data_IF_503791758533
#
_entry.id   IF_503791758533
#
_cell.length_a   1.000
_cell.length_b   1.000
_cell.length_c   1.000
_cell.angle_alpha   90.00
_cell.angle_beta   90.00
_cell.angle_gamma   90.00
#
_symmetry.space_group_name_H-M   'P 1'
#
loop_
_entity.id
_entity.type
_entity.pdbx_description
1 polymer ?
#
# COMPACT_ATOMS: atom_id res chain seq x y z
N UNK A 1 9.80 -2.65 -21.26
CA UNK A 1 8.72 -1.08 -21.46
C UNK A 1 8.31 -0.75 -19.98
N UNK A 2 8.75 0.60 -20.30
CA UNK A 2 8.52 1.29 -18.46
C UNK A 2 7.28 2.07 -18.67
N UNK A 3 6.65 2.23 -17.89
CA UNK A 3 5.21 3.35 -17.98
C UNK A 3 5.36 3.64 -16.38
N UNK A 4 4.87 4.93 -16.66
CA UNK A 4 4.79 5.52 -15.38
C UNK A 4 3.17 5.60 -14.91
N UNK A 5 3.21 5.49 -13.52
CA UNK A 5 1.91 4.85 -12.49
C UNK A 5 2.16 6.58 -11.71
N UNK A 6 0.87 6.97 -11.71
CA UNK A 6 0.14 8.19 -10.81
C UNK A 6 -0.27 7.96 -9.65
N UNK A 7 0.24 8.40 -8.45
CA UNK A 7 -0.36 8.45 -6.90
C UNK A 7 -1.21 9.36 -6.30
N UNK A 8 -2.23 8.90 -5.90
CA UNK A 8 -2.96 9.79 -5.33
C UNK A 8 -3.12 9.66 -3.01
N UNK A 9 -1.86 10.01 -2.76
CA UNK A 9 -1.65 10.22 -1.47
C UNK A 9 -2.78 10.51 -0.65
N UNK A 10 -3.53 9.93 0.35
CA UNK A 10 -4.70 11.30 1.00
C UNK A 10 -4.34 10.67 2.84
N UNK A 11 -4.45 11.53 3.48
CA UNK A 11 -3.59 11.89 4.61
C UNK A 11 -4.94 12.97 5.48
N UNK A 12 -5.56 12.87 5.98
CA UNK A 12 -6.65 13.56 7.32
C UNK A 12 -7.84 13.93 5.96
N UNK A 13 -8.11 13.39 4.93
CA UNK A 13 -9.44 13.68 3.40
C UNK A 13 -8.34 14.44 2.58
N UNK A 14 -7.56 14.79 2.72
CA UNK A 14 -6.61 16.16 1.80
C UNK A 14 -5.86 14.88 0.83
N UNK A 15 -5.41 15.21 -0.48
CA UNK A 15 -4.49 14.61 -1.55
C UNK A 15 -3.01 15.29 -0.82
N UNK A 16 -2.07 14.85 -0.16
CA UNK A 16 -0.99 15.33 -0.28
C UNK A 16 0.17 14.78 0.02
N UNK A 17 1.45 14.78 -0.52
CA UNK A 17 2.95 14.11 -0.54
C UNK A 17 3.37 14.43 1.23
N UNK A 18 3.49 13.03 1.63
CA UNK A 18 4.23 13.51 2.95
C UNK A 18 5.84 12.93 3.00
N UNK A 19 6.28 13.42 3.93
CA UNK A 19 7.95 12.40 4.47
C UNK A 19 7.24 10.90 5.16
N UNK A 20 7.22 10.06 4.39
CA UNK A 20 6.82 9.01 5.31
C UNK A 20 7.33 8.46 6.65
N UNK A 21 8.54 8.34 6.53
CA UNK A 21 9.56 8.29 7.94
C UNK A 21 9.05 9.55 9.31
N UNK A 22 8.58 10.61 9.27
CA UNK A 22 8.20 11.31 9.47
C UNK A 22 6.90 11.11 10.47
N UNK A 23 6.21 10.57 9.74
CA UNK A 23 4.51 9.67 9.86
C UNK A 23 4.53 9.04 11.03
N UNK A 24 4.51 9.80 12.48
CA UNK A 24 5.18 9.01 13.63
C UNK A 24 3.63 8.41 14.67
N UNK A 25 2.31 8.89 14.02
CA UNK A 25 0.93 8.74 14.86
C UNK A 25 0.32 8.67 13.53
N UNK A 26 -0.92 8.14 14.03
CA UNK A 26 -2.23 7.69 13.22
C UNK A 26 -3.26 9.13 12.71
N UNK A 27 -4.02 9.37 11.99
CA UNK A 27 -4.38 11.03 11.58
C UNK A 27 -5.93 11.16 12.14
N UNK A 28 -6.04 10.82 13.29
CA UNK A 28 -7.15 10.65 14.14
C UNK A 28 -6.87 11.50 15.26
N UNK A 29 -5.65 11.80 15.46
CA UNK A 29 -4.84 13.01 16.75
C UNK A 29 -4.10 13.67 15.84
N UNK A 30 -4.70 15.25 16.06
CA UNK A 30 -3.91 16.63 15.69
C UNK A 30 -2.27 16.15 15.70
N UNK A 31 -1.63 16.03 14.64
CA UNK A 31 0.10 16.30 14.98
C UNK A 31 0.65 17.33 14.05
N UNK A 32 1.79 17.96 14.42
CA UNK A 32 2.17 19.15 13.71
C UNK A 32 4.07 18.14 13.12
N UNK A 33 4.60 17.03 13.25
CA UNK A 33 5.60 16.55 13.24
C UNK A 33 5.62 15.21 12.16
N UNK A 34 4.36 15.46 10.98
CA UNK A 34 4.42 14.72 9.76
C UNK A 34 4.78 16.21 9.15
N UNK A 35 5.86 15.55 8.40
CA UNK A 35 6.34 16.54 7.17
C UNK A 35 5.97 16.41 6.29
N UNK A 36 5.23 17.57 5.68
CA UNK A 36 4.75 17.40 3.84
C UNK A 36 5.37 18.16 3.11
N UNK A 37 5.30 17.41 2.14
CA UNK A 37 6.07 17.80 1.20
C UNK A 37 5.16 18.96 0.28
N UNK A 38 3.97 18.51 0.28
CA UNK A 38 2.76 19.15 -0.84
C UNK A 38 1.54 18.99 -0.63
N UNK A 39 0.35 19.95 -0.01
CA UNK A 39 -0.66 19.51 0.07
C UNK A 39 -1.26 20.41 -1.58
N UNK A 40 -2.70 19.47 -1.62
CA UNK A 40 -3.37 19.74 -2.84
C UNK A 40 -4.65 20.51 -2.65
N UNK A 41 -4.99 21.56 -2.95
CA UNK A 41 -6.41 22.67 -2.81
C UNK A 41 -7.12 21.76 -3.60
N UNK A 42 -6.87 20.78 -4.47
CA UNK A 42 -7.52 19.87 -5.65
C UNK A 42 -8.63 18.68 -4.66
N UNK A 43 -9.44 18.21 -5.24
CA UNK A 43 -9.99 16.90 -4.70
C UNK A 43 -8.96 15.75 -5.09
N UNK A 44 -9.29 14.44 -4.39
CA UNK A 44 -8.80 13.33 -5.35
C UNK A 44 -9.40 13.16 -6.68
N UNK A 45 -10.71 13.32 -7.05
CA UNK A 45 -11.31 13.38 -7.78
C UNK A 45 -10.82 14.62 -9.46
N UNK A 46 -10.15 15.41 -8.70
CA UNK A 46 -9.52 15.73 -9.65
C UNK A 46 -8.37 15.10 -10.19
N UNK A 47 -6.87 14.48 -9.28
CA UNK A 47 -6.09 13.93 -10.15
C UNK A 47 -6.99 12.45 -10.38
N UNK A 48 -8.09 11.50 -10.07
CA UNK A 48 -8.36 10.77 -10.81
C UNK A 48 -8.94 10.96 -12.66
N UNK A 49 -9.70 12.22 -12.34
CA UNK A 49 -10.14 12.54 -13.86
C UNK A 49 -8.68 12.86 -14.87
N UNK A 50 -7.31 13.66 -14.34
CA UNK A 50 -6.38 13.90 -14.60
C UNK A 50 -5.78 12.62 -15.69
N UNK A 51 -5.48 11.97 -14.48
CA UNK A 51 -4.82 10.33 -15.19
C UNK A 51 -5.94 9.53 -15.85
N UNK A 52 -7.41 10.19 -15.97
CA UNK A 52 -8.27 9.24 -16.81
C UNK A 52 -8.68 9.94 -18.49
N UNK A 53 -8.23 11.13 -18.31
CA UNK A 53 -8.22 12.21 -19.70
C UNK A 53 -6.80 11.76 -20.57
N UNK A 54 -5.81 11.37 -19.89
CA UNK A 54 -4.04 11.14 -20.47
C UNK A 54 -4.03 9.40 -20.20
N UNK A 55 -4.86 8.61 -20.17
CA UNK A 55 -5.22 7.21 -20.28
C UNK A 55 -4.06 6.82 -19.42
N UNK A 56 -3.24 7.15 -17.74
CA UNK A 56 -2.36 6.78 -17.02
C UNK A 56 -3.23 5.38 -15.98
N UNK A 57 -2.87 4.46 -16.61
CA UNK A 57 -3.63 3.52 -16.12
C UNK A 57 -2.49 2.80 -15.07
N UNK A 58 -2.95 2.03 -14.28
CA UNK A 58 -2.32 1.33 -12.95
C UNK A 58 -1.90 2.06 -11.83
N UNK A 59 -2.24 3.90 -11.88
CA UNK A 59 -2.42 4.55 -10.76
C UNK A 59 -2.90 3.94 -9.24
N UNK A 60 -2.10 4.52 -8.33
CA UNK A 60 -2.73 3.97 -6.70
C UNK A 60 -3.39 5.13 -5.87
N UNK A 61 -4.46 4.44 -5.47
CA UNK A 61 -4.96 6.01 -4.09
C UNK A 61 -4.17 5.03 -2.98
N UNK A 62 -3.37 6.07 -1.51
CA UNK A 62 -3.01 5.13 -0.89
C UNK A 62 -3.20 6.15 0.33
N UNK A 63 -4.14 5.43 1.65
CA UNK A 63 -4.59 6.13 2.66
C UNK A 63 -3.95 5.98 3.19
N UNK A 64 -3.76 7.15 4.17
CA UNK A 64 -2.54 7.22 5.11
C UNK A 64 -3.09 7.74 6.47
N UNK A 65 -3.39 6.51 7.05
CA UNK A 65 -3.79 7.05 8.30
C UNK A 65 -5.57 6.17 8.80
N UNK A 66 -6.25 6.67 9.55
CA UNK A 66 -7.52 5.32 9.80
C UNK A 66 -8.75 6.47 9.84
N UNK A 67 -8.55 7.84 9.73
CA UNK A 67 -9.48 8.64 9.83
C UNK A 67 -10.39 8.44 8.34
N UNK A 68 -11.94 8.04 8.60
CA UNK A 68 -12.59 7.95 7.66
C UNK A 68 -12.91 8.99 7.12
N UNK A 69 -12.47 9.96 7.05
CA UNK A 69 -12.33 10.98 5.19
C UNK A 69 -11.96 10.59 4.89
N UNK A 70 -10.40 9.94 5.02
CA UNK A 70 -9.60 9.30 4.01
C UNK A 70 -10.27 8.04 2.91
N UNK A 71 -11.34 7.23 3.53
CA UNK A 71 -12.18 6.35 2.90
C UNK A 71 -13.49 6.65 1.82
N UNK A 72 -13.66 7.81 2.41
CA UNK A 72 -14.30 9.06 1.31
C UNK A 72 -13.88 9.62 0.02
N UNK A 73 -12.39 10.39 0.88
CA UNK A 73 -11.79 11.09 -0.26
C UNK A 73 -11.57 9.91 -1.07
N UNK A 74 -11.16 8.61 -0.94
CA UNK A 74 -10.50 7.75 -1.78
C UNK A 74 -11.58 7.00 -2.76
N UNK A 75 -13.01 7.05 -2.14
CA UNK A 75 -14.19 6.74 -2.89
C UNK A 75 -14.68 7.70 -4.04
N UNK A 76 -14.48 8.80 -3.75
CA UNK A 76 -14.35 10.30 -4.70
C UNK A 76 -13.55 9.54 -5.96
N UNK A 77 -12.37 9.16 -5.79
CA UNK A 77 -11.51 8.75 -6.77
C UNK A 77 -11.59 8.14 -7.12
N UNK A 78 -11.88 6.78 -6.54
CA UNK A 78 -12.13 5.56 -7.29
C UNK A 78 -13.92 5.77 -8.26
N UNK A 79 -14.91 6.63 -7.91
CA UNK A 79 -16.18 6.65 -8.52
C UNK A 79 -15.69 7.52 -9.58
N UNK A 80 -14.69 8.57 -9.70
CA UNK A 80 -14.17 8.80 -10.87
C UNK A 80 -14.35 8.63 -12.08
N UNK A 81 -12.92 7.58 -11.74
CA UNK A 81 -12.58 6.73 -12.79
C UNK A 81 -12.45 4.87 -12.50
N UNK A 82 -13.89 4.27 -12.69
CA UNK A 82 -14.05 3.02 -11.81
C UNK A 82 -13.73 2.10 -12.32
N UNK A 83 -12.78 1.03 -12.39
CA UNK A 83 -12.05 -0.27 -12.94
C UNK A 83 -10.66 0.52 -12.99
N UNK A 84 -10.07 1.67 -12.80
CA UNK A 84 -8.89 1.82 -13.81
C UNK A 84 -7.98 2.35 -12.16
N UNK A 85 -8.46 2.87 -11.10
CA UNK A 85 -7.16 2.93 -10.27
C UNK A 85 -7.28 1.99 -9.22
N UNK A 86 -6.16 2.02 -8.45
CA UNK A 86 -5.60 0.82 -7.27
C UNK A 86 -6.06 1.49 -6.03
N UNK A 87 -6.06 1.04 -4.89
CA UNK A 87 -6.33 1.13 -3.46
C UNK A 87 -5.51 0.52 -2.66
N UNK A 88 -4.61 1.18 -1.57
CA UNK A 88 -3.92 1.27 -0.31
C UNK A 88 -4.15 1.73 0.66
N UNK A 89 -3.71 0.68 1.93
CA UNK A 89 -3.96 1.58 3.09
C UNK A 89 -4.95 0.92 3.62
N UNK A 90 -4.71 0.21 5.13
CA UNK A 90 -6.14 -0.15 5.70
C UNK A 90 -6.47 -1.41 5.53
N UNK A 91 -6.15 -2.13 4.03
CA UNK A 91 -7.09 -3.04 3.40
C UNK A 91 -6.62 -4.26 3.92
N UNK A 92 -7.95 -5.18 4.05
CA UNK A 92 -7.68 -6.41 4.60
C UNK A 92 -8.67 -7.20 4.16
N UNK A 93 -8.89 -8.09 4.49
CA UNK A 93 -9.70 -9.57 4.11
C UNK A 93 -11.08 -9.21 4.44
N UNK A 94 -11.34 -8.40 5.43
CA UNK A 94 -12.50 -8.07 5.49
C UNK A 94 -13.77 -6.70 4.82
N UNK A 95 -12.47 -5.66 4.48
CA UNK A 95 -12.87 -4.75 3.20
C UNK A 95 -12.20 -5.15 1.86
N UNK A 96 -11.65 -5.66 1.72
CA UNK A 96 -11.13 -6.03 0.17
C UNK A 96 -11.99 -5.93 -0.94
N UNK A 97 -12.83 -7.06 -0.67
CA UNK A 97 -14.52 -7.51 -1.74
C UNK A 97 -14.29 -5.87 -1.89
N UNK A 98 -15.23 -5.05 -0.87
CA UNK A 98 -15.87 -4.08 -0.82
C UNK A 98 -15.34 -2.83 -1.58
N UNK A 99 -13.85 -2.73 -1.40
CA UNK A 99 -13.19 -1.88 -2.19
C UNK A 99 -13.13 -2.03 -3.49
N UNK A 100 -12.95 -3.47 -4.32
CA UNK A 100 -13.38 -3.31 -5.56
C UNK A 100 -14.82 -3.09 -5.50
N UNK A 101 -15.75 -3.19 -5.19
CA UNK A 101 -17.22 -3.52 -4.96
C UNK A 101 -17.46 -1.35 -5.61
N UNK A 102 -16.60 -0.23 -4.74
CA UNK A 102 -16.04 1.06 -4.92
C UNK A 102 -15.45 1.84 -5.98
N UNK A 103 -15.34 0.39 -6.82
CA UNK A 103 -14.56 0.84 -8.00
C UNK A 103 -13.31 0.91 -8.05
N UNK A 104 -12.57 -0.15 -7.45
CA UNK A 104 -10.92 -0.44 -7.38
C UNK A 104 -10.97 -1.62 -8.40
N UNK A 105 -9.57 -1.11 -9.33
CA UNK A 105 -9.58 -1.91 -10.38
C UNK A 105 -8.74 -3.26 -9.36
N UNK A 106 -7.74 -2.98 -7.97
CA UNK A 106 -7.39 -4.11 -7.36
C UNK A 106 -6.79 -3.37 -6.01
N UNK A 107 -7.17 -4.06 -4.58
CA UNK A 107 -6.58 -3.71 -3.35
C UNK A 107 -4.67 -3.98 -3.21
N UNK A 108 -4.51 -3.00 -2.29
CA UNK A 108 -3.18 -3.37 -2.23
C UNK A 108 -2.90 -3.44 -0.68
N UNK A 109 -2.39 -4.68 -0.61
CA UNK A 109 -2.03 -4.98 0.79
C UNK A 109 -0.71 -4.63 1.01
N UNK A 110 -0.51 -3.87 2.75
CA UNK A 110 0.44 -3.72 2.93
C UNK A 110 0.64 -4.35 4.43
N UNK A 111 0.33 -3.92 5.83
CA UNK A 111 1.04 -3.95 7.03
C UNK A 111 0.10 -5.18 7.39
N UNK A 112 -1.38 -5.57 7.08
CA UNK A 112 -1.92 -6.45 7.71
C UNK A 112 -1.53 -8.30 7.18
N UNK A 113 -0.53 -7.98 5.94
CA UNK A 113 0.32 -9.49 5.96
C UNK A 113 1.05 -9.75 6.27
N UNK A 114 1.44 -9.41 7.28
CA UNK A 114 2.79 -9.69 8.12
C UNK A 114 1.93 -9.65 9.44
N UNK A 115 2.71 -10.59 10.24
CA UNK A 115 2.01 -11.42 11.59
C UNK A 115 3.43 -11.71 12.53
N UNK A 116 3.42 -11.37 13.47
CA UNK A 116 5.01 -12.14 14.50
C UNK A 116 4.86 -13.65 14.52
N UNK A 117 6.52 -13.97 14.42
CA UNK A 117 6.30 -15.52 14.39
C UNK A 117 6.53 -16.00 15.77
N UNK A 118 7.02 -17.18 15.59
CA UNK A 118 7.39 -18.07 17.08
C UNK A 118 8.67 -17.34 17.81
N UNK A 119 9.32 -16.76 17.14
CA UNK A 119 10.77 -15.87 17.84
C UNK A 119 9.98 -14.64 18.17
N UNK A 120 8.72 -14.06 17.82
CA UNK A 120 8.49 -12.48 18.37
C UNK A 120 9.21 -11.69 17.63
N UNK A 121 9.35 -12.03 16.00
CA UNK A 121 10.05 -11.56 14.94
C UNK A 121 8.56 -10.99 13.92
N UNK A 122 8.69 -9.96 13.20
CA UNK A 122 7.67 -9.67 12.12
C UNK A 122 7.77 -10.54 10.70
N UNK A 123 7.05 -11.31 10.18
CA UNK A 123 6.93 -12.07 9.11
C UNK A 123 5.60 -11.72 7.82
N UNK A 124 6.33 -12.57 6.69
CA UNK A 124 5.18 -12.41 6.09
C UNK A 124 4.25 -13.43 5.95
N UNK A 125 2.83 -13.25 6.60
CA UNK A 125 1.93 -14.41 6.76
C UNK A 125 1.46 -14.81 5.36
N UNK A 126 1.84 -15.81 4.46
CA UNK A 126 1.33 -16.18 3.26
C UNK A 126 0.08 -16.95 3.33
N UNK A 127 -0.52 -17.66 5.19
CA UNK A 127 -1.69 -17.50 5.04
C UNK A 127 -2.49 -16.79 4.99
N UNK A 128 -2.36 -15.51 5.22
CA UNK A 128 -3.27 -14.43 5.33
C UNK A 128 -3.28 -13.80 3.44
N UNK A 129 -2.01 -14.08 2.64
CA UNK A 129 -1.91 -13.72 1.76
C UNK A 129 -2.47 -14.59 0.75
N UNK A 130 -2.74 -15.92 0.80
CA UNK A 130 -3.54 -16.82 0.04
C UNK A 130 -4.70 -16.92 0.70
N UNK A 131 -5.26 -16.44 1.67
CA UNK A 131 -6.82 -16.48 2.24
C UNK A 131 -7.85 -15.03 1.23
N UNK A 132 -6.68 -13.88 1.18
CA UNK A 132 -7.26 -12.80 0.59
C UNK A 132 -7.19 -13.23 -0.64
N UNK A 133 -5.65 -13.79 -1.38
CA UNK A 133 -6.47 -14.03 -2.67
C UNK A 133 -7.36 -15.02 -3.57
N UNK A 134 -7.63 -16.04 -2.62
CA UNK A 134 -8.64 -17.01 -2.78
C UNK A 134 -9.73 -16.36 -2.46
N UNK A 135 -10.19 -15.00 -2.07
CA UNK A 135 -11.63 -14.29 -1.49
C UNK A 135 -11.46 -13.36 -2.68
N UNK A 136 -10.48 -12.60 -3.61
CA UNK A 136 -10.41 -11.63 -4.27
C UNK A 136 -10.54 -11.76 -6.10
N UNK A 137 -9.47 -12.98 -6.01
CA UNK A 137 -8.78 -13.18 -7.09
C UNK A 137 -7.35 -12.79 -7.33
N UNK A 138 -6.41 -13.35 -7.52
CA UNK A 138 -5.41 -12.84 -8.07
C UNK A 138 -4.60 -11.74 -8.59
N UNK A 139 -5.85 -11.29 -9.83
CA UNK A 139 -5.67 -10.47 -10.97
C UNK A 139 -6.58 -9.18 -10.34
N UNK A 140 -6.88 -8.92 -8.86
CA UNK A 140 -7.24 -7.67 -8.28
C UNK A 140 -6.61 -7.55 -6.84
N UNK A 141 -5.55 -8.01 -6.66
CA UNK A 141 -4.60 -8.65 -5.70
C UNK A 141 -3.52 -7.97 -5.54
N UNK A 142 -2.47 -6.73 -5.18
CA UNK A 142 -1.06 -6.33 -4.89
C UNK A 142 -0.66 -6.19 -3.78
N UNK A 143 0.62 -6.79 -3.63
CA UNK A 143 1.02 -6.96 -2.25
C UNK A 143 2.14 -6.08 -2.41
N UNK A 144 2.33 -5.32 -1.33
CA UNK A 144 2.93 -3.64 -1.41
C UNK A 144 4.42 -3.94 -0.24
N UNK A 145 5.29 -4.25 -0.21
CA UNK A 145 6.42 -4.17 -0.12
C UNK A 145 7.81 -3.54 0.58
N UNK A 146 7.10 -2.26 1.44
CA UNK A 146 7.96 -1.53 1.68
C UNK A 146 9.55 -1.50 2.31
N UNK A 147 10.32 -1.52 1.31
CA UNK A 147 12.00 -2.20 1.83
C UNK A 147 12.78 -1.11 2.51
N UNK A 148 13.35 -1.19 3.34
CA UNK A 148 14.88 -0.34 4.11
C UNK A 148 15.74 -1.05 3.54
N UNK A 149 17.65 0.14 3.18
CA UNK A 149 18.73 -0.69 3.28
C UNK A 149 19.06 -0.85 4.85
N UNK A 150 19.91 -1.89 4.75
CA UNK A 150 20.87 -2.45 5.93
C UNK A 150 22.00 -2.73 5.48
N UNK A 151 23.10 -2.25 5.80
CA UNK A 151 24.37 -2.32 5.77
C UNK A 151 24.87 -3.26 6.96
N UNK A 152 25.07 -4.63 6.43
CA UNK A 152 26.08 -5.59 7.83
C UNK A 152 27.46 -5.14 7.63
N UNK A 153 27.87 -5.38 8.62
CA UNK A 153 29.49 -4.86 9.58
C UNK A 153 30.17 -6.15 8.48
N UNK A 154 29.89 -7.56 8.01
CA UNK A 154 30.97 -8.71 7.83
C UNK A 154 30.98 -8.09 6.42
N UNK A 155 30.38 -7.81 5.54
CA UNK A 155 30.27 -7.99 3.92
C UNK A 155 30.50 -6.48 3.30
N UNK A 156 29.84 -5.73 4.27
CA UNK A 156 29.63 -3.79 4.25
C UNK A 156 28.78 -3.89 2.51
N UNK A 157 27.63 -4.91 2.34
CA UNK A 157 27.06 -5.18 1.22
C UNK A 157 25.93 -4.45 1.53
N UNK A 158 24.91 -3.71 1.20
CA UNK A 158 23.94 -2.87 1.29
C UNK A 158 22.43 -4.48 1.12
N UNK A 159 22.21 -4.48 1.88
CA UNK A 159 21.21 -5.71 1.72
C UNK A 159 19.77 -5.29 1.98
N UNK A 160 18.73 -5.54 1.54
CA UNK A 160 16.90 -4.75 1.83
C UNK A 160 15.76 -5.70 2.20
N UNK A 161 15.44 -5.25 3.32
CA UNK A 161 14.67 -6.30 4.01
C UNK A 161 13.36 -5.36 4.32
N UNK A 162 12.33 -5.63 4.29
CA UNK A 162 10.69 -5.37 4.23
C UNK A 162 10.61 -5.09 6.04
N UNK A 163 10.12 -3.62 5.75
CA UNK A 163 9.65 -3.15 6.81
C UNK A 163 8.57 -2.56 7.21
N UNK A 164 7.77 -2.58 8.00
CA UNK A 164 6.78 -2.07 8.34
C UNK A 164 6.49 -1.05 9.62
N UNK A 165 5.09 -0.25 9.91
CA UNK A 165 4.91 0.11 10.90
C UNK A 165 5.86 1.85 10.98
N UNK A 166 5.53 2.38 9.59
CA UNK A 166 5.95 3.84 8.98
C UNK A 166 7.94 3.70 9.11
N UNK A 167 8.27 2.66 8.69
CA UNK A 167 9.81 2.15 8.75
C UNK A 167 10.24 1.94 10.25
N UNK A 168 9.61 1.23 10.94
CA UNK A 168 9.77 1.66 13.00
C UNK A 168 10.26 0.04 13.13
N UNK A 169 9.20 -1.07 12.12
CA UNK A 169 10.01 -2.68 12.55
C UNK A 169 10.47 -2.89 11.12
N UNK A 170 11.86 -3.46 11.29
CA UNK A 170 12.48 -4.31 10.10
C UNK A 170 11.89 -5.94 10.30
N UNK A 171 11.25 -6.34 9.71
CA UNK A 171 11.03 -7.58 9.40
C UNK A 171 12.31 -8.87 8.79
N UNK A 172 11.65 -10.14 9.02
CA UNK A 172 12.50 -11.03 9.14
C UNK A 172 12.88 -11.39 7.10
N UNK A 173 12.23 -10.46 6.81
CA UNK A 173 11.94 -10.66 4.95
C UNK A 173 12.55 -9.91 4.06
N UNK A 174 13.86 -10.62 4.12
CA UNK A 174 14.82 -9.95 2.94
C UNK A 174 14.47 -10.06 1.93
N UNK A 175 14.12 -8.85 0.84
CA UNK A 175 13.97 -8.36 -0.27
C UNK A 175 15.21 -9.31 -1.41
N UNK A 176 14.96 -10.69 -1.88
CA UNK A 176 15.51 -11.22 -2.82
C UNK A 176 14.75 -12.36 -3.87
N UNK A 177 15.11 -12.68 -4.81
CA UNK A 177 14.58 -13.15 -5.89
C UNK A 177 13.60 -14.30 -5.37
N UNK A 178 13.95 -15.35 -4.76
CA UNK A 178 13.54 -16.66 -3.37
C UNK A 178 12.45 -15.73 -3.20
N UNK A 179 12.16 -14.43 -2.38
CA UNK A 179 11.57 -14.64 -1.45
C UNK A 179 9.98 -13.80 -2.23
N UNK A 180 10.44 -12.84 -3.36
CA UNK A 180 9.69 -12.48 -4.56
C UNK A 180 8.75 -13.66 -5.52
N UNK A 181 9.66 -14.61 -5.60
CA UNK A 181 8.74 -15.68 -6.00
C UNK A 181 8.20 -16.45 -5.12
N UNK A 182 8.67 -16.63 -3.83
CA UNK A 182 7.66 -17.19 -3.20
C UNK A 182 6.43 -16.38 -3.09
N UNK A 183 6.52 -14.99 -2.46
CA UNK A 183 5.27 -14.52 -2.51
C UNK A 183 4.08 -14.19 -3.93
N UNK A 184 5.10 -14.74 -5.38
CA UNK A 184 4.26 -14.99 -6.74
C UNK A 184 3.80 -16.22 -6.14
N UNK A 185 4.33 -17.24 -6.05
CA UNK A 185 3.68 -18.43 -6.59
C UNK A 185 2.66 -18.95 -4.97
N UNK A 186 2.63 -17.96 -3.59
CA UNK A 186 1.87 -18.38 -2.96
C UNK A 186 1.00 -18.03 -2.81
N UNK A 187 1.01 -16.40 -3.34
CA UNK A 187 -0.08 -15.38 -3.15
C UNK A 187 -0.74 -15.13 -4.36
N UNK A 188 0.06 -15.30 -5.77
CA UNK A 188 -0.72 -14.80 -6.52
C UNK A 188 -0.44 -16.05 -8.05
N UNK A 189 -0.13 -17.40 -8.07
CA UNK A 189 -0.57 -18.30 -8.70
C UNK A 189 -1.81 -19.32 -8.48
N UNK A 190 -2.00 -19.88 -9.35
CA UNK A 190 -3.05 -20.33 -9.67
C UNK A 190 -3.60 -21.73 -8.44
N UNK A 191 -4.63 -21.37 -8.07
CA UNK A 191 -6.02 -23.03 -8.17
C UNK A 191 -6.39 -22.50 -9.93
#
# INVERSE_FOLDING_TARGET
MTKFRGCIDIHSGQVKQIVGGTLTQDDTTETTTTTENFVSTKPSSYYAELYKDNNIQGCHVIKLGSNPINDETAKLALKTWPGNLQIGGGINIDNAKQWLEYGASHVILTSWLFTENNEGKMELDFGKLEKVSQLIGKDNLIVDLSCRTIIDDEDGEPQWYVAMNKWQTITVNKLSAEFLLEVYVRGLMKN
#
